data_IF_177810039527
#
_entry.id   IF_177810039527
#
_cell.length_a   1.000
_cell.length_b   1.000
_cell.length_c   1.000
_cell.angle_alpha   90.00
_cell.angle_beta   90.00
_cell.angle_gamma   90.00
#
_symmetry.space_group_name_H-M   'P 1'
#
loop_
_entity.id
_entity.type
_entity.pdbx_description
1 polymer ?
#
# COMPACT_ATOMS: atom_id res chain seq x y z
N UNK A 1 8.29 0.71 10.31
CA UNK A 1 8.50 -0.50 9.75
C UNK A 1 8.72 -0.24 8.20
N UNK A 2 9.41 -1.76 7.93
CA UNK A 2 9.91 -1.99 6.13
C UNK A 2 9.09 -1.65 5.25
N UNK A 3 8.25 -0.94 5.03
CA UNK A 3 7.61 -0.54 3.70
C UNK A 3 7.99 -1.31 2.88
N UNK A 4 6.85 -2.54 1.86
CA UNK A 4 7.52 -3.42 1.07
C UNK A 4 7.01 -2.97 -0.39
N UNK A 5 7.56 -2.66 -1.05
CA UNK A 5 8.17 -2.06 -2.34
C UNK A 5 7.58 -2.86 -3.06
N UNK A 6 6.93 -2.13 -4.31
CA UNK A 6 6.95 -3.07 -5.69
C UNK A 6 6.69 -2.06 -6.86
N UNK A 7 7.45 -2.60 -7.58
CA UNK A 7 7.75 -1.46 -8.90
C UNK A 7 7.01 -2.25 -10.10
N UNK A 8 6.41 -1.18 -11.04
CA UNK A 8 5.48 -2.10 -12.26
C UNK A 8 5.74 -1.29 -13.38
N UNK A 9 6.58 -1.38 -14.37
CA UNK A 9 6.93 -0.50 -15.38
C UNK A 9 7.07 1.22 -14.65
N UNK A 10 6.65 1.97 -15.30
CA UNK A 10 6.76 3.71 -14.50
C UNK A 10 6.19 3.79 -13.60
N UNK A 11 5.70 2.67 -12.80
CA UNK A 11 4.44 2.84 -11.21
C UNK A 11 5.34 2.18 -10.08
N UNK A 12 5.64 2.96 -9.09
CA UNK A 12 5.79 1.95 -7.65
C UNK A 12 4.82 1.76 -6.06
N UNK A 13 4.32 0.79 -5.96
CA UNK A 13 3.55 0.91 -5.21
C UNK A 13 3.89 0.48 -3.59
N UNK A 14 4.17 1.27 -2.25
CA UNK A 14 4.17 0.81 -0.87
C UNK A 14 3.83 0.66 0.09
N UNK A 15 3.37 -0.37 -0.07
CA UNK A 15 2.39 -1.24 1.11
C UNK A 15 2.95 -1.47 2.70
N UNK A 16 2.11 -0.56 3.34
CA UNK A 16 2.46 -0.72 4.75
C UNK A 16 1.61 -0.58 5.27
N UNK A 17 1.48 -0.47 7.06
CA UNK A 17 0.19 -0.83 7.79
C UNK A 17 0.56 0.26 8.90
N UNK A 18 -0.77 0.54 9.28
CA UNK A 18 -0.86 1.90 10.53
C UNK A 18 -1.68 1.52 11.27
N UNK A 19 -1.21 1.11 12.47
CA UNK A 19 -1.75 0.81 13.44
C UNK A 19 -3.07 2.03 14.23
N UNK A 20 -4.21 1.40 14.20
CA UNK A 20 -5.40 2.09 14.60
C UNK A 20 -5.24 2.49 16.21
N UNK A 21 -6.13 3.66 16.90
CA UNK A 21 -6.36 3.77 17.74
C UNK A 21 -6.97 2.62 18.40
N UNK A 22 -8.02 2.15 17.89
CA UNK A 22 -9.20 1.18 18.33
C UNK A 22 -8.09 0.02 17.83
N UNK A 23 -7.07 -0.04 18.30
CA UNK A 23 -6.38 -1.19 18.42
C UNK A 23 -6.11 -2.81 17.31
N UNK A 24 -7.02 -2.46 16.31
CA UNK A 24 -6.92 -2.68 15.03
C UNK A 24 -5.65 -2.40 13.89
N UNK A 25 -5.43 -2.92 12.72
CA UNK A 25 -4.35 -2.68 11.82
C UNK A 25 -5.38 -2.40 10.44
N UNK A 26 -4.74 -1.44 10.08
CA UNK A 26 -4.88 -1.12 8.76
C UNK A 26 -4.01 -0.86 7.70
N UNK A 27 -3.92 -1.86 6.37
CA UNK A 27 -3.22 -1.80 5.35
C UNK A 27 -3.43 -0.34 4.61
N UNK A 28 -2.33 -0.06 4.34
CA UNK A 28 -1.95 0.85 3.78
C UNK A 28 -1.01 0.79 2.40
N UNK A 29 -1.76 1.43 1.01
CA UNK A 29 -0.48 1.49 -0.22
C UNK A 29 -0.75 2.86 -0.61
N UNK A 30 0.98 3.08 -0.55
CA UNK A 30 1.00 4.49 -1.48
C UNK A 30 1.40 4.32 -3.04
N UNK A 31 0.93 4.87 -3.85
CA UNK A 31 0.89 4.59 -5.28
C UNK A 31 1.51 6.02 -5.81
N UNK A 32 2.78 5.68 -6.55
CA UNK A 32 3.46 6.83 -6.94
C UNK A 32 4.19 6.70 -8.34
N UNK A 33 4.38 7.31 -8.98
CA UNK A 33 5.18 7.10 -10.33
C UNK A 33 6.04 7.05 -10.47
N UNK A 34 7.31 6.30 -11.16
CA UNK A 34 8.85 6.32 -11.36
C UNK A 34 9.21 7.30 -12.10
N UNK A 35 9.85 8.84 -11.88
CA UNK A 35 10.03 9.64 -12.69
C UNK A 35 9.74 10.75 -12.33
N UNK A 36 9.01 10.88 -11.05
CA UNK A 36 8.77 12.48 -10.87
C UNK A 36 8.75 12.82 -9.72
N UNK A 37 9.51 12.85 -8.45
CA UNK A 37 9.65 13.26 -7.45
C UNK A 37 8.87 14.34 -6.92
N UNK A 38 8.39 14.99 -7.63
CA UNK A 38 7.20 15.58 -7.47
C UNK A 38 5.94 15.29 -7.98
N UNK A 39 5.47 14.09 -8.40
CA UNK A 39 3.88 13.28 -8.49
C UNK A 39 3.61 13.28 -7.32
N UNK A 40 2.11 13.27 -7.06
CA UNK A 40 1.25 13.18 -6.28
C UNK A 40 1.24 11.93 -5.93
N UNK A 41 1.56 11.54 -4.72
CA UNK A 41 1.72 9.67 -4.25
C UNK A 41 0.12 9.78 -3.73
N UNK A 42 -0.44 8.74 -4.60
CA UNK A 42 -1.74 8.74 -4.17
C UNK A 42 -2.04 7.92 -3.12
N UNK A 43 -1.84 7.90 -1.44
CA UNK A 43 -2.19 6.98 -0.44
C UNK A 43 -3.51 6.34 -0.22
N UNK A 44 -3.58 4.97 -0.82
CA UNK A 44 -4.55 3.66 -0.94
C UNK A 44 -4.56 3.18 0.70
N UNK A 45 -5.90 3.07 1.05
CA UNK A 45 -6.29 2.46 2.57
C UNK A 45 -7.08 1.00 1.98
N UNK A 46 -6.65 -0.03 2.39
CA UNK A 46 -7.49 -1.24 2.96
C UNK A 46 -8.64 -0.66 3.46
N UNK A 47 -9.80 -1.32 3.00
CA UNK A 47 -11.12 -0.99 3.71
C UNK A 47 -11.20 -2.10 4.60
N UNK A 48 -10.37 -3.35 4.80
CA UNK A 48 -10.58 -3.99 5.85
C UNK A 48 -9.72 -3.83 6.72
N UNK A 49 -9.97 -3.63 8.23
CA UNK A 49 -9.30 -3.39 9.06
C UNK A 49 -8.94 -4.74 9.81
N UNK A 50 -8.14 -4.92 10.22
CA UNK A 50 -7.45 -6.45 10.36
C UNK A 50 -7.12 -6.55 12.33
N UNK A 51 -6.76 -7.63 12.92
CA UNK A 51 -6.36 -7.37 14.44
C UNK A 51 -5.16 -7.58 14.66
N UNK A 52 -4.71 -8.23 13.12
CA UNK A 52 -3.06 -8.45 13.37
C UNK A 52 -2.22 -7.47 12.21
N UNK A 53 -1.14 -7.11 12.55
CA UNK A 53 -0.19 -6.25 11.46
C UNK A 53 -0.22 -7.38 10.45
N UNK A 54 0.13 -8.37 10.67
CA UNK A 54 0.67 -9.78 9.92
C UNK A 54 -0.80 -9.68 8.21
N UNK A 55 -1.89 -9.92 9.18
CA UNK A 55 -3.30 -9.71 8.15
C UNK A 55 -3.19 -8.44 7.14
N UNK A 56 -3.00 -7.23 8.25
CA UNK A 56 -3.38 -5.99 7.40
C UNK A 56 -2.77 -5.81 6.27
N UNK A 57 -1.04 -6.54 6.64
CA UNK A 57 0.31 -6.21 5.62
C UNK A 57 -0.48 -7.32 4.57
N UNK A 58 -0.56 -8.50 4.46
CA UNK A 58 -1.03 -9.44 3.70
C UNK A 58 -1.92 -8.64 2.76
N UNK A 59 -3.06 -7.82 2.77
CA UNK A 59 -4.26 -7.23 2.87
C UNK A 59 -3.71 -6.46 1.54
N UNK A 60 -2.61 -5.40 2.40
CA UNK A 60 -1.94 -3.93 1.81
C UNK A 60 -1.26 -4.57 0.55
N UNK A 61 -0.68 -5.88 0.35
CA UNK A 61 -0.28 -6.60 -0.66
C UNK A 61 -0.83 -6.87 -1.65
N UNK A 62 -1.63 -7.43 -1.42
CA UNK A 62 -2.99 -7.68 -2.39
C UNK A 62 -3.77 -6.36 -2.94
N UNK A 63 -4.03 -5.27 -2.80
CA UNK A 63 -3.97 -4.21 -2.93
C UNK A 63 -3.00 -3.50 -3.92
N UNK A 64 -1.81 -3.48 -3.30
CA UNK A 64 -0.84 -3.21 -4.33
C UNK A 64 -0.36 -3.67 -5.76
N UNK A 65 -0.71 -5.05 -5.45
CA UNK A 65 -0.13 -6.05 -6.55
C UNK A 65 -1.94 -5.64 -7.55
N UNK A 66 -3.15 -5.56 -7.27
CA UNK A 66 -3.82 -5.06 -7.89
C UNK A 66 -3.84 -4.08 -8.99
N UNK A 67 -3.93 -2.81 -7.94
CA UNK A 67 -3.46 -1.32 -8.42
C UNK A 67 -2.10 -1.22 -9.53
N UNK A 68 -1.02 -2.10 -9.09
CA UNK A 68 0.06 -2.28 -10.07
C UNK A 68 -1.05 -2.71 -11.59
N UNK A 69 -1.69 -3.79 -11.34
CA UNK A 69 -2.16 -4.46 -12.38
C UNK A 69 -2.98 -3.88 -12.96
N UNK A 70 -3.67 -2.80 -12.54
CA UNK A 70 -4.53 -2.13 -13.14
C UNK A 70 -3.63 -0.96 -14.60
N UNK A 71 -2.62 -0.46 -13.89
CA UNK A 71 -1.89 0.06 -14.83
C UNK A 71 -1.15 -0.97 -15.86
N UNK A 72 -1.46 -0.43 -16.96
CA UNK A 72 -1.54 -0.94 -18.41
C UNK A 72 -0.18 -0.24 -19.00
#
# INVERSE_FOLDING_TARGET
MAAITYTKAAWKAEADIQRLPNGKYQGVVLLMPMGDADSDADPRTVDVMSDTAQEALEEAKALAHRLLGEMH
#
